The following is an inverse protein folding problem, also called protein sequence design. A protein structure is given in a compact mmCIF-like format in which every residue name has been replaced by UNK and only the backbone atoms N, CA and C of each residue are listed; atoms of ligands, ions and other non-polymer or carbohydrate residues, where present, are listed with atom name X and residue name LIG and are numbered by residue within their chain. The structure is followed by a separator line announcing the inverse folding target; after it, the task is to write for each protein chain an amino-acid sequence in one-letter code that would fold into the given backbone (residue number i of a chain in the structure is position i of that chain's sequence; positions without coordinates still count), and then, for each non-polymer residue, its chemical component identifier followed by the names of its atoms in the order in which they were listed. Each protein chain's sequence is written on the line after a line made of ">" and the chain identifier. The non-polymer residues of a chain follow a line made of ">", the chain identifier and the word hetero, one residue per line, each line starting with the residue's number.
data_IF_371398273334
#
_entry.id   IF_371398273334
#
_cell.length_a   1.000
_cell.length_b   1.000
_cell.length_c   1.000
_cell.angle_alpha   90.00
_cell.angle_beta   90.00
_cell.angle_gamma   90.00
#
_symmetry.space_group_name_H-M   'P 1'
#
loop_
_entity.id
_entity.type
_entity.pdbx_description
1 polymer ?
#
# COMPACT_ATOMS: atom_id res chain seq x y z
N UNK A 1 10.01 -8.71 11.17
CA UNK A 1 9.68 -7.99 10.49
C UNK A 1 8.47 -8.17 9.71
N UNK A 2 8.03 -7.46 8.95
CA UNK A 2 6.50 -7.30 8.20
C UNK A 2 6.60 -6.67 7.16
N UNK A 3 5.43 -6.94 5.92
CA UNK A 3 5.29 -5.55 5.05
C UNK A 3 3.90 -4.95 5.01
N UNK A 4 3.87 -4.07 4.84
CA UNK A 4 2.57 -3.12 4.80
C UNK A 4 2.07 -2.69 3.04
N UNK A 5 1.65 -3.90 2.60
CA UNK A 5 1.41 -3.55 1.43
C UNK A 5 0.32 -2.35 1.64
N UNK A 6 0.25 -1.45 -0.16
CA UNK A 6 -0.81 -0.91 -0.67
C UNK A 6 -2.23 -1.65 -1.14
N UNK A 7 -2.95 -0.57 -1.87
CA UNK A 7 -3.56 -1.14 -2.82
C UNK A 7 -3.47 -2.40 -3.90
N UNK A 8 -3.23 -3.77 -3.83
CA UNK A 8 -3.25 -5.09 -5.03
C UNK A 8 -3.86 -5.24 -5.76
N UNK A 9 -4.04 -5.58 -6.94
CA UNK A 9 -5.12 -6.21 -7.45
C UNK A 9 -5.19 -7.88 -7.54
N UNK A 10 -5.54 -7.84 -6.26
CA UNK A 10 -5.81 -9.03 -6.18
C UNK A 10 -7.34 -9.38 -5.77
N UNK A 11 -7.66 -11.22 -6.25
CA UNK A 11 -9.23 -11.18 -6.07
C UNK A 11 -10.03 -10.51 -4.91
N UNK A 12 -9.37 -10.31 -3.82
CA UNK A 12 -10.07 -10.03 -2.55
C UNK A 12 -10.48 -8.07 -2.62
N UNK A 13 -9.81 -7.57 -3.70
CA UNK A 13 -9.93 -6.22 -3.64
C UNK A 13 -11.47 -5.96 -3.76
N UNK A 14 -12.14 -7.09 -4.68
CA UNK A 14 -13.14 -6.62 -4.88
C UNK A 14 -14.60 -6.65 -3.45
N UNK A 15 -14.20 -7.36 -2.35
CA UNK A 15 -14.45 -7.36 -1.06
C UNK A 15 -13.91 -6.36 -0.54
N UNK A 16 -12.70 -5.55 -0.44
CA UNK A 16 -12.45 -4.35 -0.11
C UNK A 16 -12.88 -2.95 -0.32
N UNK A 17 -13.29 -3.33 -2.04
CA UNK A 17 -14.13 -2.34 -2.42
C UNK A 17 -15.79 -2.35 -1.94
N UNK A 18 -15.96 -3.58 -1.67
CA UNK A 18 -17.60 -3.11 -1.00
C UNK A 18 -17.40 -2.97 0.33
N UNK A 19 -16.42 -2.95 0.89
CA UNK A 19 -16.73 -2.66 2.73
C UNK A 19 -16.25 -1.36 2.81
N UNK A 20 -15.07 -0.99 2.71
CA UNK A 20 -14.55 0.50 2.59
C UNK A 20 -15.20 1.23 1.56
N UNK A 21 -15.95 1.07 0.23
CA UNK A 21 -15.97 1.68 -0.72
C UNK A 21 -15.19 1.89 -1.79
N UNK A 22 -15.68 2.01 -3.18
CA UNK A 22 -15.38 1.37 -4.13
C UNK A 22 -14.27 3.52 -4.41
N UNK A 23 -14.77 4.57 -4.12
CA UNK A 23 -14.03 5.19 -4.48
C UNK A 23 -12.78 5.48 -3.16
N UNK A 24 -12.67 5.14 -2.05
CA UNK A 24 -12.28 5.24 -1.14
C UNK A 24 -11.19 4.23 -1.13
N UNK A 25 -11.02 3.04 -1.93
CA UNK A 25 -10.01 2.27 -2.81
C UNK A 25 -9.34 3.01 -4.06
N UNK A 26 -10.37 3.26 -4.95
CA UNK A 26 -9.94 3.98 -6.06
C UNK A 26 -9.25 5.59 -5.78
N UNK A 27 -9.64 6.65 -5.22
CA UNK A 27 -8.56 7.07 -4.45
C UNK A 27 -7.08 6.72 -4.11
N UNK A 28 -7.35 5.74 -3.11
CA UNK A 28 -6.29 5.33 -2.50
C UNK A 28 -5.14 4.99 -3.97
N UNK A 29 -5.81 4.11 -4.66
CA UNK A 29 -5.08 3.70 -5.77
C UNK A 29 -4.29 4.73 -6.79
N UNK A 30 -5.02 5.95 -6.73
CA UNK A 30 -4.63 7.03 -7.39
C UNK A 30 -3.65 7.90 -6.92
N UNK A 31 -3.46 7.83 -5.01
CA UNK A 31 -2.67 8.75 -4.47
C UNK A 31 -1.45 7.76 -4.55
N UNK A 32 -1.36 6.29 -4.31
CA UNK A 32 -0.04 5.31 -4.95
C UNK A 32 0.39 5.28 -6.40
N UNK A 33 -0.41 6.25 -7.10
CA UNK A 33 0.02 6.37 -8.74
C UNK A 33 -0.78 5.43 -9.38
N UNK A 34 -0.55 4.18 -9.10
CA UNK A 34 -1.97 2.87 -9.42
C UNK A 34 -2.24 1.99 -8.22
N UNK A 35 -3.09 0.93 -8.17
CA UNK A 35 -3.19 -0.33 -7.85
C UNK A 35 -1.41 -1.15 -8.44
N UNK A 36 -0.60 -1.84 -7.35
CA UNK A 36 0.25 -2.81 -7.21
C UNK A 36 -0.43 -3.87 -7.69
N UNK A 37 0.61 -4.91 -8.57
CA UNK A 37 0.06 -6.16 -8.87
C UNK A 37 0.94 -6.97 -7.88
N UNK A 38 0.20 -8.07 -7.55
CA UNK A 38 0.90 -9.07 -6.28
C UNK A 38 2.25 -9.33 -6.31
N UNK A 39 2.91 -9.47 -7.82
CA UNK A 39 4.14 -9.77 -7.96
C UNK A 39 5.23 -8.43 -7.86
N UNK A 40 4.65 -7.52 -7.32
CA UNK A 40 5.59 -6.49 -6.79
C UNK A 40 5.76 -6.07 -5.92
N UNK A 41 4.57 -6.68 -4.74
CA UNK A 41 5.38 -6.86 -3.27
C UNK A 41 5.62 -7.60 -3.24
N UNK A 42 5.79 -9.47 -4.03
CA UNK A 42 5.98 -10.42 -3.69
C UNK A 42 7.93 -10.08 -4.16
N UNK A 43 7.92 -9.39 -5.16
CA UNK A 43 9.72 -9.02 -5.60
C UNK A 43 10.23 -7.99 -4.25
N UNK A 44 9.47 -7.28 -3.52
CA UNK A 44 10.16 -6.67 -2.45
C UNK A 44 10.60 -7.52 -0.95
N UNK A 45 9.26 -8.23 -0.54
CA UNK A 45 9.79 -9.42 0.25
C UNK A 45 10.91 -10.12 -0.41
N UNK A 46 11.25 -10.22 -1.67
CA UNK A 46 12.54 -11.16 -1.76
C UNK A 46 13.80 -10.48 -2.04
N UNK A 47 14.00 -9.19 -2.08
CA UNK A 47 15.07 -7.74 -1.78
C UNK A 47 15.41 -8.36 -0.05
N UNK A 48 14.32 -9.09 0.92
CA UNK A 48 14.69 -8.76 2.07
C UNK A 48 15.07 -10.54 2.67
N UNK A 49 16.10 -10.99 1.34
CA UNK A 49 16.75 -12.03 1.86
C UNK A 49 17.87 -11.92 2.56
N UNK A 50 18.63 -13.18 3.24
CA UNK A 50 19.56 -13.17 4.30
C UNK A 50 21.08 -12.19 3.69
N UNK A 51 21.01 -11.32 3.08
CA UNK A 51 22.08 -10.22 2.77
C UNK A 51 21.62 -9.42 3.04
N UNK A 52 20.03 -8.70 3.84
CA UNK A 52 19.51 -7.73 4.25
C UNK A 52 19.82 -7.82 5.72
N UNK A 53 20.55 -8.97 6.51
CA UNK A 53 20.49 -9.19 7.84
C UNK A 53 20.51 -7.92 9.09
N UNK A 54 21.13 -7.15 8.78
CA UNK A 54 21.13 -5.73 9.44
C UNK A 54 19.57 -5.17 9.51
N UNK A 55 18.78 -5.05 8.66
CA UNK A 55 17.17 -4.99 8.53
C UNK A 55 15.97 -5.83 9.15
N UNK A 56 15.95 -5.61 10.74
CA UNK A 56 15.31 -6.13 11.60
C UNK A 56 14.22 -4.95 12.39
N UNK A 57 12.99 -5.57 13.63
CA UNK A 57 12.47 -4.39 14.00
C UNK A 57 11.53 -3.78 13.18
N UNK A 58 11.71 -3.64 12.01
CA UNK A 58 10.56 -2.76 10.91
C UNK A 58 9.49 -3.04 10.79
N UNK A 59 8.79 -2.72 10.22
CA UNK A 59 7.40 -2.63 8.96
C UNK A 59 7.58 -2.07 7.82
N UNK A 60 7.92 -2.27 6.65
CA UNK A 60 8.30 -2.07 5.74
C UNK A 60 7.20 -1.96 4.73
N UNK A 61 6.73 -0.46 4.34
CA UNK A 61 5.41 -0.22 3.85
C UNK A 61 5.84 -0.07 2.33
N UNK A 62 5.28 -0.94 1.64
CA UNK A 62 5.24 -1.45 0.47
C UNK A 62 3.74 -1.39 -0.82
N UNK A 63 3.81 -0.08 -0.42
CA UNK A 63 2.38 0.68 -0.80
C UNK A 63 2.28 1.92 -2.08
N UNK A 64 3.29 2.04 -2.57
CA UNK A 64 3.37 3.10 -3.78
C UNK A 64 3.73 4.23 -3.01
N UNK A 65 3.94 4.50 -1.44
CA UNK A 65 4.09 6.07 -1.10
C UNK A 65 2.53 6.40 -0.61
N UNK A 66 2.14 5.86 -0.52
CA UNK A 66 0.53 5.87 -0.51
C UNK A 66 -0.02 6.93 0.68
N UNK A 67 1.13 6.63 1.98
CA UNK A 67 0.85 6.95 3.37
C UNK A 67 1.55 8.28 3.39
N UNK A 68 2.55 8.31 2.70
CA UNK A 68 3.35 9.61 2.60
C UNK A 68 2.56 10.50 1.45
N UNK A 69 1.70 10.09 0.70
CA UNK A 69 1.07 11.27 0.23
C UNK A 69 -0.21 11.79 0.64
N UNK A 70 -0.55 10.78 1.33
CA UNK A 70 -1.50 11.08 2.69
C UNK A 70 -1.39 12.56 3.72
N UNK A 71 -0.55 11.87 3.85
CA UNK A 71 0.52 12.88 4.75
C UNK A 71 1.01 14.17 4.47
N UNK A 72 0.87 14.22 2.85
CA UNK A 72 0.78 15.71 2.10
C UNK A 72 -0.27 16.16 1.80
N UNK A 73 -1.04 15.43 1.48
CA UNK A 73 -2.41 16.46 1.17
C UNK A 73 -2.98 16.87 1.77
N UNK A 74 -3.77 18.53 1.09
CA UNK A 74 -4.04 19.66 2.12
C UNK A 74 -5.12 19.13 3.19
N UNK A 75 -5.21 20.53 4.17
CA UNK A 75 -6.11 19.95 5.50
C UNK A 75 -7.09 19.32 5.17
N UNK A 76 -8.14 20.31 3.96
CA UNK A 76 -9.22 20.04 3.68
C UNK A 76 -9.42 19.11 2.90
N UNK A 77 -8.24 18.02 2.51
CA UNK A 77 -8.27 16.77 2.06
C UNK A 77 -8.42 15.65 2.64
N UNK A 78 -8.07 16.03 3.80
CA UNK A 78 -7.57 14.70 4.55
C UNK A 78 -8.82 13.88 5.45
N UNK A 79 -10.22 14.74 5.28
CA UNK A 79 -10.87 14.04 6.43
C UNK A 79 -12.22 13.19 5.58
N UNK A 80 -11.70 13.32 4.60
CA UNK A 80 -12.92 12.71 3.54
C UNK A 80 -12.76 10.91 3.30
N UNK A 81 -11.66 10.31 4.53
CA UNK A 81 -11.20 8.55 4.81
C UNK A 81 -12.79 7.71 4.56
#
# INVERSE_FOLDING_TARGET
>A
MSVSPGPVRTPTLADFRASMGADSIDRAGALAGRHAEPGEVAAEVRFLNPAASWVNGVDLPVEGGLTAARAHLPSAERTTG
#
